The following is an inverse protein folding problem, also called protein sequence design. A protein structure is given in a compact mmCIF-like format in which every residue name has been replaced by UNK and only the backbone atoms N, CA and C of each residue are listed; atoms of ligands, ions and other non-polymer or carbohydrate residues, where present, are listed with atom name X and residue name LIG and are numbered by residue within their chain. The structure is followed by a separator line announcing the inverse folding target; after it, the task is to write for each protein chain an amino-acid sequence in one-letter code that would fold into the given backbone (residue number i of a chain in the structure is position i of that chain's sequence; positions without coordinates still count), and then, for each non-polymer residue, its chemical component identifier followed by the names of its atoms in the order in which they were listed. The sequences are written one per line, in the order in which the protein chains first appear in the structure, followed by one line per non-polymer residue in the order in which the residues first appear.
data_IF_193119335222
#
_entry.id   IF_193119335222
#
_cell.length_a   1.000
_cell.length_b   1.000
_cell.length_c   1.000
_cell.angle_alpha   90.00
_cell.angle_beta   90.00
_cell.angle_gamma   90.00
#
_symmetry.space_group_name_H-M   'P 1'
#
loop_
_entity.id
_entity.type
_entity.pdbx_description
1 polymer ?
#
# COMPACT_ATOMS: atom_id res chain seq x y z
N UNK A 1 4.33 -28.96 3.94
CA UNK A 1 4.93 -28.06 2.67
C UNK A 1 4.59 -26.94 2.26
N UNK A 2 3.70 -26.24 3.32
CA UNK A 2 3.22 -24.61 2.91
C UNK A 2 4.54 -23.73 3.58
N UNK A 3 4.93 -24.47 5.06
CA UNK A 3 6.30 -23.78 5.61
C UNK A 3 7.57 -24.11 4.82
N UNK A 4 7.99 -25.06 3.93
CA UNK A 4 8.68 -25.33 3.10
C UNK A 4 9.14 -24.30 1.93
N UNK A 5 7.20 -23.66 1.53
CA UNK A 5 7.57 -23.11 0.49
C UNK A 5 7.78 -21.20 0.60
N UNK A 6 7.97 -21.19 2.05
CA UNK A 6 7.99 -20.17 2.56
C UNK A 6 9.57 -19.78 2.46
N UNK A 7 10.57 -20.72 3.02
CA UNK A 7 11.39 -20.69 3.18
C UNK A 7 12.48 -20.57 2.27
N UNK A 8 11.92 -21.54 1.00
CA UNK A 8 12.61 -21.43 -0.54
C UNK A 8 12.66 -20.01 -1.42
N UNK A 9 11.17 -19.60 -0.73
CA UNK A 9 11.38 -17.88 -1.56
C UNK A 9 12.22 -16.92 -0.72
N UNK A 10 12.59 -17.15 0.58
CA UNK A 10 13.32 -16.16 1.57
C UNK A 10 15.30 -16.87 0.79
N UNK A 11 15.40 -17.75 0.52
CA UNK A 11 16.70 -18.09 0.60
C UNK A 11 17.12 -17.54 -1.27
N UNK A 12 15.92 -17.71 -1.83
CA UNK A 12 16.65 -17.23 -3.54
C UNK A 12 16.54 -15.31 -3.24
N UNK A 13 16.50 -15.11 -2.42
CA UNK A 13 16.52 -13.39 -2.16
C UNK A 13 17.72 -12.88 -1.83
N UNK A 14 18.42 -14.11 -0.85
CA UNK A 14 19.40 -13.63 0.00
C UNK A 14 20.72 -13.55 -0.57
N UNK A 15 20.92 -14.42 -1.97
CA UNK A 15 21.65 -14.52 -3.05
C UNK A 15 22.02 -13.13 -3.78
N UNK A 16 21.34 -13.09 -4.60
CA UNK A 16 21.33 -11.61 -5.11
C UNK A 16 21.83 -10.49 -5.21
N UNK A 17 21.62 -10.01 -3.70
CA UNK A 17 21.90 -8.51 -3.23
C UNK A 17 22.71 -7.93 -2.49
N UNK A 18 24.08 -8.76 -2.57
CA UNK A 18 25.24 -8.23 -2.27
C UNK A 18 25.74 -7.12 -1.55
N UNK A 19 24.76 -7.26 0.08
CA UNK A 19 24.75 -6.86 0.95
C UNK A 19 24.17 -5.56 0.73
N UNK A 20 23.22 -5.02 -0.34
CA UNK A 20 22.66 -3.59 -0.65
C UNK A 20 21.35 -4.16 -0.30
N UNK A 21 20.36 -3.47 0.39
CA UNK A 21 19.29 -3.36 0.98
C UNK A 21 18.09 -3.44 -0.14
N UNK A 22 17.68 -4.51 -0.64
CA UNK A 22 16.68 -4.40 -1.31
C UNK A 22 15.19 -3.23 -0.74
N UNK A 23 15.00 -2.11 -1.39
CA UNK A 23 13.71 -1.20 -0.67
C UNK A 23 12.65 -2.47 -2.00
N UNK A 24 11.47 -2.71 -1.32
CA UNK A 24 10.62 -3.54 -2.21
C UNK A 24 9.78 -2.28 -3.26
N UNK A 25 10.18 -2.64 -4.28
CA UNK A 25 9.02 -1.55 -5.00
C UNK A 25 7.74 -2.36 -5.90
N UNK A 26 6.67 -1.52 -5.45
CA UNK A 26 5.76 -2.01 -5.98
C UNK A 26 5.53 -1.52 -7.28
N UNK A 27 5.35 -2.22 -8.54
CA UNK A 27 5.64 -1.62 -10.11
C UNK A 27 3.73 -1.27 -10.07
N UNK A 28 3.06 -0.65 -10.80
CA UNK A 28 2.05 -0.27 -10.81
C UNK A 28 1.49 0.05 -12.51
N UNK A 29 0.41 -0.58 -13.05
CA UNK A 29 0.14 -1.37 -14.31
C UNK A 29 -0.38 0.51 -14.84
N UNK A 30 -0.76 1.10 -13.99
CA UNK A 30 -1.41 2.28 -14.50
C UNK A 30 -2.09 3.00 -13.37
N UNK A 31 -2.14 4.80 -13.70
CA UNK A 31 -2.56 5.52 -12.69
C UNK A 31 -4.18 5.70 -13.91
N UNK A 32 -5.62 5.68 -12.35
CA UNK A 32 -6.40 5.91 -12.30
C UNK A 32 -7.31 6.93 -12.43
N UNK A 33 -8.17 7.66 -13.04
CA UNK A 33 -8.78 8.35 -12.50
C UNK A 33 -10.35 8.09 -11.51
N UNK A 34 -10.21 8.47 -10.69
CA UNK A 34 -11.11 7.65 -9.13
C UNK A 34 -13.00 7.76 -10.40
N UNK A 35 -12.40 8.71 -11.11
CA UNK A 35 -14.18 8.89 -11.88
C UNK A 35 -14.46 7.76 -12.80
N UNK A 36 -14.06 7.33 -13.37
CA UNK A 36 -13.29 6.17 -14.34
C UNK A 36 -13.56 4.96 -13.71
N UNK A 37 -13.51 4.52 -12.69
CA UNK A 37 -14.04 3.11 -12.17
C UNK A 37 -15.42 2.88 -12.09
N UNK A 38 -15.93 2.32 -13.07
CA UNK A 38 -17.39 1.29 -13.32
C UNK A 38 -17.58 0.11 -13.91
N UNK A 39 -18.70 -0.32 -13.59
CA UNK A 39 -18.30 -1.90 -14.41
C UNK A 39 -18.05 -2.06 -15.55
N UNK A 40 -18.22 -1.16 -16.94
CA UNK A 40 -17.48 -1.01 -18.20
C UNK A 40 -16.39 -1.33 -18.10
N UNK A 41 -15.39 -0.24 -17.26
CA UNK A 41 -14.13 -0.58 -17.16
C UNK A 41 -13.91 -2.15 -17.01
N UNK A 42 -14.47 -2.53 -15.84
CA UNK A 42 -14.48 -3.44 -15.18
C UNK A 42 -14.32 -4.79 -16.42
N UNK A 43 -15.81 -4.69 -17.06
CA UNK A 43 -15.57 -5.49 -18.57
C UNK A 43 -14.79 -5.79 -19.66
N UNK A 44 -13.94 -4.59 -19.83
CA UNK A 44 -13.12 -4.40 -20.06
C UNK A 44 -11.44 -5.04 -19.78
N UNK A 45 -11.11 -5.18 -18.37
CA UNK A 45 -10.05 -5.64 -17.89
C UNK A 45 -10.64 -7.22 -17.91
N UNK A 46 -11.57 -7.61 -18.15
CA UNK A 46 -11.73 -8.81 -17.92
C UNK A 46 -11.65 -9.65 -19.14
N UNK A 47 -11.22 -8.73 -20.74
CA UNK A 47 -10.62 -9.41 -21.40
C UNK A 47 -9.45 -9.79 -21.10
N UNK A 48 -8.82 -9.12 -20.44
CA UNK A 48 -7.32 -9.77 -19.67
C UNK A 48 -6.98 -11.29 -19.07
N UNK A 49 -7.93 -12.05 -18.75
CA UNK A 49 -8.24 -13.13 -18.00
C UNK A 49 -7.87 -14.76 -19.17
N UNK A 50 -7.59 -15.39 -18.44
CA UNK A 50 -6.95 -15.34 -16.95
C UNK A 50 -6.18 -15.52 -16.24
N UNK A 51 -5.84 -14.60 -15.56
CA UNK A 51 -4.70 -14.50 -14.06
C UNK A 51 -4.10 -15.38 -13.59
N UNK A 52 -2.81 -15.35 -13.99
CA UNK A 52 -2.04 -16.30 -12.97
C UNK A 52 -0.36 -15.61 -12.96
N UNK A 53 0.60 -16.85 -12.40
CA UNK A 53 1.74 -16.23 -12.54
C UNK A 53 2.61 -15.73 -13.71
N UNK A 54 2.16 -15.93 -14.64
CA UNK A 54 2.68 -15.13 -15.97
C UNK A 54 2.36 -14.00 -16.48
N UNK A 55 0.65 -13.87 -15.80
CA UNK A 55 -0.13 -13.19 -16.38
C UNK A 55 -0.76 -12.31 -14.97
N UNK A 56 -0.33 -11.72 -14.05
CA UNK A 56 -0.53 -10.88 -12.80
C UNK A 56 -2.33 -10.37 -12.77
N UNK A 57 -2.94 -10.40 -12.04
CA UNK A 57 -3.86 -9.48 -11.86
C UNK A 57 -3.38 -7.91 -11.95
N UNK A 58 -3.83 -6.56 -13.13
CA UNK A 58 -3.50 -5.19 -13.15
C UNK A 58 -3.56 -4.42 -11.78
N UNK A 59 -2.51 -4.19 -11.50
CA UNK A 59 -2.15 -3.29 -10.40
C UNK A 59 -2.08 -1.56 -11.18
N UNK A 60 -3.10 -1.31 -9.78
CA UNK A 60 -3.68 0.78 -10.27
C UNK A 60 -3.31 1.08 -9.02
N UNK A 61 -2.68 2.73 -9.27
CA UNK A 61 -3.11 3.63 -8.56
C UNK A 61 -3.80 4.13 -8.55
N UNK A 62 -4.16 4.96 -7.51
CA UNK A 62 -5.03 5.69 -6.85
C UNK A 62 -4.74 6.72 -6.21
N UNK A 63 -4.06 7.95 -6.38
CA UNK A 63 -3.07 9.33 -5.81
C UNK A 63 -4.23 10.51 -5.67
N UNK A 64 -3.29 10.50 -4.53
CA UNK A 64 -4.17 12.00 -3.78
C UNK A 64 -5.77 11.88 -3.21
N UNK A 65 -5.86 10.76 -2.61
CA UNK A 65 -6.92 10.42 -2.74
C UNK A 65 -7.16 10.98 -0.56
N UNK A 66 -8.19 11.68 -0.06
CA UNK A 66 -8.34 11.86 1.02
C UNK A 66 -9.36 11.12 2.00
N UNK A 67 -8.82 10.44 2.79
CA UNK A 67 -9.44 9.67 3.39
C UNK A 67 -10.39 10.30 4.32
N UNK A 68 -12.16 9.68 4.23
CA UNK A 68 -13.06 10.78 4.46
C UNK A 68 -14.07 9.61 5.73
N UNK A 69 -13.63 8.43 5.49
CA UNK A 69 -14.29 7.49 6.38
C UNK A 69 -13.48 6.19 6.76
N UNK A 70 -13.83 5.81 7.51
CA UNK A 70 -12.61 4.55 8.14
C UNK A 70 -14.06 3.71 8.83
N UNK A 71 -14.42 2.28 8.40
CA UNK A 71 -15.04 1.69 8.83
C UNK A 71 -14.79 0.26 8.97
N UNK A 72 -14.45 -0.73 10.48
CA UNK A 72 -14.08 -1.99 10.57
C UNK A 72 -15.33 -2.73 10.09
N UNK A 73 -15.06 -4.21 9.51
CA UNK A 73 -16.01 -4.83 8.58
C UNK A 73 -15.45 -6.29 9.00
N UNK A 74 -16.24 -7.85 8.84
CA UNK A 74 -15.46 -8.85 9.05
C UNK A 74 -15.28 -9.02 10.26
N UNK A 75 -16.03 -8.85 11.60
CA UNK A 75 -15.13 -8.60 12.99
C UNK A 75 -14.07 -8.13 13.39
N UNK A 76 -13.88 -6.70 13.34
CA UNK A 76 -12.76 -6.11 12.75
C UNK A 76 -11.24 -6.59 12.49
N UNK A 77 -11.77 -7.70 11.60
CA UNK A 77 -10.34 -7.86 10.63
C UNK A 77 -10.30 -7.35 9.33
N UNK A 78 -11.07 -6.12 8.63
CA UNK A 78 -10.62 -5.85 7.69
C UNK A 78 -11.65 -4.16 7.85
N UNK A 79 -10.87 -3.67 6.77
CA UNK A 79 -11.15 -2.10 7.03
C UNK A 79 -11.99 -1.82 5.51
N UNK A 80 -13.20 -1.21 5.78
CA UNK A 80 -13.57 -0.21 4.98
C UNK A 80 -13.04 1.47 4.69
N UNK A 81 -12.44 1.75 3.95
CA UNK A 81 -11.92 2.99 3.86
C UNK A 81 -13.19 3.73 2.89
N UNK A 82 -13.76 4.77 3.19
CA UNK A 82 -14.08 5.66 1.75
C UNK A 82 -12.87 7.17 1.73
N UNK A 83 -12.63 6.87 0.67
CA UNK A 83 -11.91 7.94 -0.22
C UNK A 83 -12.37 9.14 -1.37
N UNK A 84 -11.85 10.31 -0.88
CA UNK A 84 -12.73 11.39 -1.72
C UNK A 84 -11.54 11.72 -2.93
N UNK A 85 -11.87 12.08 -4.30
CA UNK A 85 -11.10 12.87 -4.72
C UNK A 85 -11.85 13.77 -5.72
N UNK A 86 -11.68 15.48 -5.63
CA UNK A 86 -12.45 15.87 -6.49
C UNK A 86 -14.05 15.79 -6.81
N UNK A 87 -14.63 15.53 -5.54
CA UNK A 87 -16.00 15.08 -5.37
C UNK A 87 -16.19 13.77 -5.62
N UNK A 88 -15.34 12.69 -6.31
CA UNK A 88 -15.91 11.44 -6.18
C UNK A 88 -15.45 10.62 -5.18
N UNK A 89 -16.59 9.98 -4.39
CA UNK A 89 -16.17 9.20 -3.48
C UNK A 89 -16.07 8.07 -3.93
N UNK A 90 -14.93 6.95 -3.35
CA UNK A 90 -15.16 5.70 -3.39
C UNK A 90 -15.01 4.72 -2.20
N UNK A 91 -15.97 3.20 -2.12
CA UNK A 91 -15.11 2.75 -1.06
C UNK A 91 -14.55 1.70 -1.65
N UNK A 92 -13.43 1.84 -0.59
CA UNK A 92 -12.16 0.23 -0.56
C UNK A 92 -12.09 -0.12 0.31
N UNK A 93 -11.58 -1.32 -0.20
CA UNK A 93 -11.77 -2.79 1.14
C UNK A 93 -10.18 -2.45 1.54
N UNK A 94 -9.53 -2.68 2.68
CA UNK A 94 -8.32 -3.35 2.91
C UNK A 94 -8.68 -4.54 3.27
N UNK A 95 -7.86 -6.01 2.72
CA UNK A 95 -8.68 -7.04 4.14
C UNK A 95 -7.42 -7.40 4.82
N UNK A 96 -7.44 -8.37 5.89
CA UNK A 96 -6.43 -8.60 6.56
C UNK A 96 -5.91 -7.38 8.22
N UNK A 97 -6.35 -6.42 7.92
CA UNK A 97 -5.55 -5.81 9.25
C UNK A 97 -6.95 -4.79 9.41
N UNK A 98 -6.21 -5.05 11.31
CA UNK A 98 -7.02 -4.82 11.74
C UNK A 98 -7.19 -3.16 12.17
N UNK A 99 -8.49 -2.25 12.56
CA UNK A 99 -8.55 -0.78 13.05
C UNK A 99 -7.26 -0.68 13.36
N UNK A 100 -6.76 -0.75 14.82
CA UNK A 100 -5.90 -0.56 15.89
C UNK A 100 -4.27 -0.61 14.90
N UNK A 101 -4.26 -1.76 14.23
CA UNK A 101 -3.03 -1.84 13.25
C UNK A 101 -2.88 -0.88 11.84
N UNK A 102 -4.14 -0.03 11.77
CA UNK A 102 -4.20 0.73 10.68
C UNK A 102 -3.57 1.97 11.05
N UNK A 103 -2.69 2.43 10.41
CA UNK A 103 -1.63 4.13 10.79
C UNK A 103 -2.23 4.90 10.58
N UNK A 104 -3.38 5.69 9.23
CA UNK A 104 -3.82 6.33 8.66
C UNK A 104 -4.93 6.30 9.12
N UNK A 105 -5.32 7.94 9.11
CA UNK A 105 -6.43 8.83 9.99
C UNK A 105 -7.20 9.63 9.05
N UNK A 106 -8.65 9.76 9.60
CA UNK A 106 -9.93 10.66 8.34
C UNK A 106 -9.00 12.06 8.34
N UNK A 107 -9.30 12.05 7.12
CA UNK A 107 -8.31 13.67 6.93
C UNK A 107 -6.71 13.35 5.77
N UNK A 108 -6.35 12.32 6.36
CA UNK A 108 -4.90 12.04 5.64
C UNK A 108 -5.11 11.90 4.24
N UNK A 109 -4.26 12.20 3.57
CA UNK A 109 -4.05 12.52 2.09
C UNK A 109 -3.23 11.03 1.36
N UNK A 110 -3.80 10.01 0.85
CA UNK A 110 -3.23 8.93 0.70
C UNK A 110 -2.63 8.32 -1.09
N UNK A 111 -1.98 7.26 -1.31
CA UNK A 111 -2.02 6.89 -2.40
C UNK A 111 -2.02 5.62 -2.46
N UNK A 112 -3.01 4.75 -2.99
CA UNK A 112 -3.57 3.63 -2.97
C UNK A 112 -2.79 2.50 -4.14
N UNK A 113 -2.12 1.20 -3.72
CA UNK A 113 -2.02 0.64 -4.92
C UNK A 113 -3.29 -0.55 -4.37
N UNK A 114 -4.23 -0.34 -6.03
CA UNK A 114 -5.66 -1.41 -5.70
C UNK A 114 -5.64 -2.19 -6.73
N UNK A 115 -6.68 -3.49 -6.38
CA UNK A 115 -7.02 -4.22 -7.74
C UNK A 115 -8.13 -3.90 -7.79
N UNK A 116 -9.25 -4.68 -8.82
CA UNK A 116 -10.44 -4.10 -9.10
C UNK A 116 -10.81 -5.51 -9.59
N UNK A 117 -12.16 -5.91 -8.79
CA UNK A 117 -12.73 -7.03 -9.19
C UNK A 117 -14.51 -6.71 -9.66
N UNK A 118 -15.07 -7.71 -9.51
CA UNK A 118 -16.80 -8.06 -9.28
C UNK A 118 -16.99 -8.21 -8.20
N UNK A 119 -18.23 -7.69 -7.42
CA UNK A 119 -18.55 -8.27 -6.97
C UNK A 119 -20.19 -8.70 -6.65
N UNK A 120 -20.78 -9.75 -6.53
CA UNK A 120 -22.04 -9.54 -7.05
C UNK A 120 -23.03 -9.97 -5.28
N UNK A 121 -24.16 -9.11 -4.89
CA UNK A 121 -24.68 -9.38 -3.22
C UNK A 121 -25.96 -9.19 -4.03
N UNK A 122 -26.81 -9.81 -3.70
CA UNK A 122 -28.37 -9.80 -3.55
C UNK A 122 -28.88 -9.67 -5.41
N UNK A 123 -27.88 -9.99 -5.96
CA UNK A 123 -28.50 -9.94 -7.96
C UNK A 123 -27.87 -8.69 -8.25
N UNK A 124 -27.02 -7.73 -7.49
CA UNK A 124 -26.56 -6.23 -8.29
C UNK A 124 -24.66 -6.72 -8.24
N UNK A 125 -24.32 -6.39 -9.22
CA UNK A 125 -22.87 -6.40 -8.96
C UNK A 125 -22.31 -4.57 -9.15
N UNK A 126 -21.55 -5.09 -8.46
CA UNK A 126 -20.29 -3.88 -7.72
C UNK A 126 -19.16 -3.92 -8.40
N UNK A 127 -18.20 -3.00 -8.70
CA UNK A 127 -16.44 -2.76 -8.80
C UNK A 127 -16.31 -2.68 -7.25
N UNK A 128 -15.74 -3.52 -7.51
CA UNK A 128 -15.23 -3.86 -5.85
C UNK A 128 -13.31 -3.62 -6.23
N UNK A 129 -13.14 -2.44 -5.52
CA UNK A 129 -11.47 -1.79 -5.18
C UNK A 129 -10.71 -2.26 -4.22
N UNK A 130 -9.96 -2.96 -4.07
CA UNK A 130 -9.28 -3.91 -3.23
C UNK A 130 -7.72 -3.04 -2.96
N UNK A 131 -7.71 -2.88 -2.00
CA UNK A 131 -5.83 -1.83 -1.53
C UNK A 131 -4.91 -3.33 -1.62
N UNK A 132 -4.30 -2.58 -2.28
CA UNK A 132 -2.79 -3.70 -1.78
C UNK A 132 -1.65 -2.94 -1.29
N UNK A 133 -1.87 -2.00 -1.08
CA UNK A 133 -0.77 -0.99 -0.52
C UNK A 133 -0.97 0.46 -0.40
N UNK A 134 -0.88 1.28 0.50
CA UNK A 134 -1.48 2.69 1.06
C UNK A 134 -0.08 2.98 1.53
N UNK A 135 -0.33 4.33 1.11
CA UNK A 135 0.90 5.54 1.20
C UNK A 135 0.32 7.10 1.79
N UNK A 136 1.02 7.71 2.64
CA UNK A 136 1.07 8.93 2.68
C UNK A 136 1.46 9.53 0.82
N UNK A 137 0.72 10.50 0.24
CA UNK A 137 0.71 11.07 -0.77
C UNK A 137 1.45 12.30 -0.23
N UNK A 138 2.30 12.86 0.11
CA UNK A 138 2.87 14.16 0.40
C UNK A 138 4.53 13.81 0.84
N UNK A 139 4.58 12.34 0.71
CA UNK A 139 5.83 12.21 1.03
C UNK A 139 6.63 11.43 0.20
N UNK A 140 8.05 12.49 -0.62
CA UNK A 140 8.85 12.00 -1.48
C UNK A 140 9.51 10.96 -1.20
N UNK A 141 9.78 9.68 -2.63
CA UNK A 141 10.47 8.11 -1.97
C UNK A 141 11.69 8.65 -1.48
N UNK A 142 11.94 10.03 -2.66
CA UNK A 142 13.56 9.79 -1.72
C UNK A 142 13.73 10.26 -0.28
N UNK A 143 13.03 10.97 0.10
CA UNK A 143 13.11 11.47 1.71
C UNK A 143 12.65 10.33 2.66
N UNK A 144 11.75 9.54 1.75
CA UNK A 144 11.09 8.29 2.74
C UNK A 144 12.77 6.90 2.74
N UNK A 145 13.49 7.16 1.83
CA UNK A 145 15.03 6.32 1.06
C UNK A 145 15.96 6.57 2.25
N UNK A 146 16.24 7.76 2.46
CA UNK A 146 17.24 8.65 3.12
C UNK A 146 17.05 8.82 4.39
N UNK A 147 15.61 8.52 5.04
CA UNK A 147 15.55 8.25 6.20
C UNK A 147 15.22 7.08 7.03
N UNK A 148 15.10 5.92 6.14
CA UNK A 148 15.05 4.15 6.02
C UNK A 148 16.86 4.20 6.99
N UNK A 149 17.79 4.42 5.36
CA UNK A 149 19.33 4.07 5.24
C UNK A 149 19.61 5.02 6.60
N UNK A 150 19.55 6.04 7.12
CA UNK A 150 19.70 6.76 8.74
C UNK A 150 19.24 5.97 9.55
N UNK A 151 17.85 5.80 9.75
CA UNK A 151 17.45 4.48 10.99
C UNK A 151 18.50 3.56 11.15
N UNK A 152 18.62 2.71 9.69
CA UNK A 152 19.72 1.58 9.62
C UNK A 152 20.59 1.41 10.30
N UNK A 153 21.66 2.97 9.62
CA UNK A 153 22.87 3.33 10.38
C UNK A 153 23.00 3.34 12.01
N UNK A 154 21.58 3.88 12.54
CA UNK A 154 21.41 4.10 13.93
C UNK A 154 21.40 2.85 13.98
N UNK A 155 20.67 1.64 13.55
CA UNK A 155 20.14 0.23 14.35
C UNK A 155 21.78 -0.39 14.58
N UNK A 156 22.41 -0.58 13.12
CA UNK A 156 23.69 -1.24 13.60
C UNK A 156 24.99 -0.26 14.32
N UNK A 157 24.78 0.89 15.20
CA UNK A 157 25.28 1.52 15.97
C UNK A 157 26.26 2.24 15.14
N UNK A 158 26.11 2.41 13.92
CA UNK A 158 27.28 3.25 13.15
C UNK A 158 27.45 4.86 13.52
N UNK A 159 28.23 5.22 13.59
CA UNK A 159 28.34 6.84 13.92
C UNK A 159 27.84 8.08 13.20
N UNK A 160 26.69 8.47 13.69
CA UNK A 160 25.80 9.31 12.78
C UNK A 160 26.62 11.06 12.87
N UNK A 161 26.66 12.17 11.91
CA UNK A 161 26.94 13.18 11.83
C UNK A 161 25.80 13.76 12.58
N UNK A 162 26.30 15.19 13.27
CA UNK A 162 25.60 15.76 13.86
C UNK A 162 24.18 16.30 13.11
N UNK A 163 24.37 16.51 11.77
CA UNK A 163 23.07 16.85 11.03
C UNK A 163 21.89 15.70 10.95
N UNK A 164 22.45 14.36 11.03
CA UNK A 164 21.63 12.80 10.77
C UNK A 164 21.23 12.72 12.23
N UNK A 165 21.57 13.27 13.29
CA UNK A 165 21.79 13.18 14.57
C UNK A 165 19.92 14.20 14.80
N UNK A 166 20.26 15.25 14.06
CA UNK A 166 19.30 16.62 14.22
C UNK A 166 17.56 15.87 13.48
N UNK A 167 17.74 15.07 12.66
CA UNK A 167 16.91 14.20 11.51
C UNK A 167 15.98 13.12 12.41
N UNK A 168 16.95 12.72 13.72
CA UNK A 168 16.32 11.37 14.77
C UNK A 168 15.73 12.45 15.60
N UNK A 169 15.88 13.62 15.48
CA UNK A 169 15.19 13.75 16.47
C UNK A 169 13.35 13.94 17.44
N UNK A 170 12.74 14.06 17.65
CA UNK A 170 11.39 13.36 18.03
C UNK A 170 10.47 14.38 17.36
N UNK A 171 10.88 15.74 17.11
CA UNK A 171 10.48 17.11 16.92
C UNK A 171 10.12 16.98 15.62
N UNK A 172 11.14 16.56 14.90
CA UNK A 172 11.13 15.95 12.96
C UNK A 172 10.06 15.13 12.97
N UNK A 173 9.82 14.23 13.37
CA UNK A 173 8.68 13.14 13.31
C UNK A 173 7.71 13.45 13.33
N UNK A 174 6.62 13.79 12.74
CA UNK A 174 5.16 13.66 12.71
C UNK A 174 4.90 12.00 13.03
N UNK A 175 4.23 11.62 13.65
CA UNK A 175 3.64 10.27 13.66
C UNK A 175 2.99 9.30 12.74
N UNK A 176 2.55 10.60 11.52
CA UNK A 176 2.29 9.68 10.32
C UNK A 176 3.41 9.50 9.31
N UNK A 177 4.63 10.35 9.53
CA UNK A 177 6.19 9.69 8.78
C UNK A 177 6.35 8.24 9.27
N UNK A 178 6.06 7.64 9.98
CA UNK A 178 6.91 6.22 10.57
C UNK A 178 5.94 5.11 9.87
N UNK A 179 5.16 5.60 9.16
CA UNK A 179 4.47 4.29 8.78
C UNK A 179 5.15 4.64 7.41
N UNK A 180 6.88 3.99 7.06
CA UNK A 180 7.97 3.44 6.25
C UNK A 180 7.21 2.41 6.63
N UNK A 181 7.17 1.41 5.49
CA UNK A 181 6.27 -0.75 5.48
C UNK A 181 6.37 -0.84 6.98
N UNK A 182 4.73 -1.27 6.49
CA UNK A 182 4.18 -2.30 6.94
C UNK A 182 4.40 -3.24 5.81
N UNK A 183 5.83 -3.97 5.70
CA UNK A 183 5.86 -4.91 4.79
C UNK A 183 4.80 -6.00 4.76
N UNK A 184 4.19 -6.18 4.22
CA UNK A 184 2.52 -6.85 3.71
C UNK A 184 1.44 -6.88 4.23
N UNK A 185 0.81 -5.93 3.58
CA UNK A 185 -0.79 -6.22 3.48
C UNK A 185 -0.59 -7.52 2.33
#
# INVERSE_FOLDING_TARGET
AEQQYINDYNEDEEEVTNGKEVVPVLNLDCKLNPASINLDMLSVLNVLEPFGAENPQPLFGLFNMKITGLQPVGSNKHIRLTVNKNGVSLPVMIFSVAPEDFPYAVSDTVDLAVRLTSNEYMGEVKVSIQVKDIKLSEIDDDEILKSYSLYEKFRRGETLSEEEKQKLLPNSFNKSSYTIFSPRL
#
